data_IF_820781731359
#
_entry.id   IF_820781731359
#
_cell.length_a   1.000
_cell.length_b   1.000
_cell.length_c   1.000
_cell.angle_alpha   90.00
_cell.angle_beta   90.00
_cell.angle_gamma   90.00
#
_symmetry.space_group_name_H-M   'P 1'
#
loop_
_entity.id
_entity.type
_entity.pdbx_description
1 polymer ?
#
# COMPACT_ATOMS: atom_id res chain seq x y z
N UNK A 1 -27.44 7.22 36.97
CA UNK A 1 -26.90 8.41 35.94
C UNK A 1 -25.87 7.92 35.29
N UNK A 2 -26.20 7.43 33.96
CA UNK A 2 -25.02 6.66 33.22
C UNK A 2 -23.96 8.27 32.77
N UNK A 3 -22.68 7.32 33.01
CA UNK A 3 -21.81 8.61 32.26
C UNK A 3 -21.16 7.87 31.18
N UNK A 4 -21.64 8.24 30.39
CA UNK A 4 -21.54 7.83 28.84
C UNK A 4 -19.71 8.19 28.44
N UNK A 5 -19.10 6.56 27.91
CA UNK A 5 -17.86 6.63 27.87
C UNK A 5 -17.99 7.03 25.99
N UNK A 6 -17.25 8.27 26.01
CA UNK A 6 -16.81 8.92 24.61
C UNK A 6 -15.73 7.99 24.03
N UNK A 7 -15.88 7.23 23.34
CA UNK A 7 -15.70 6.48 22.11
C UNK A 7 -15.03 7.47 21.25
N UNK A 8 -13.71 8.17 21.65
CA UNK A 8 -13.05 8.70 20.20
C UNK A 8 -12.61 7.40 19.64
N UNK A 9 -13.79 6.99 18.44
CA UNK A 9 -13.02 6.44 17.38
C UNK A 9 -12.41 7.41 16.51
N UNK A 10 -10.92 7.57 16.65
CA UNK A 10 -10.70 8.22 16.03
C UNK A 10 -10.55 7.95 14.44
N UNK A 11 -10.81 7.57 13.38
CA UNK A 11 -10.30 7.26 11.94
C UNK A 11 -9.45 7.89 11.81
N UNK A 12 -8.66 6.55 12.13
CA UNK A 12 -7.12 6.67 11.83
C UNK A 12 -7.08 6.51 9.93
N UNK A 13 -7.47 7.75 9.77
CA UNK A 13 -7.51 7.69 7.81
C UNK A 13 -5.82 7.90 7.65
N UNK A 14 -5.60 6.12 7.45
CA UNK A 14 -3.69 6.04 6.81
C UNK A 14 -4.09 6.41 5.53
N UNK A 15 -3.88 7.41 5.15
CA UNK A 15 -3.38 8.13 4.18
C UNK A 15 -2.64 7.10 3.16
N UNK A 16 -2.96 6.72 2.48
CA UNK A 16 -2.10 5.45 0.97
C UNK A 16 -0.86 6.22 0.75
N UNK A 17 0.15 5.72 1.45
CA UNK A 17 1.71 6.32 1.59
C UNK A 17 1.89 6.79 0.46
N UNK A 18 2.81 7.84 0.02
CA UNK A 18 3.64 8.52 -1.17
C UNK A 18 5.00 8.28 -1.15
N UNK A 19 5.64 7.20 -1.76
CA UNK A 19 7.17 7.37 -1.58
C UNK A 19 7.66 7.41 -3.25
N UNK A 20 8.86 7.68 -3.08
CA UNK A 20 9.69 8.67 -4.25
C UNK A 20 10.49 7.55 -4.75
N UNK A 21 10.62 7.16 -6.26
CA UNK A 21 11.18 6.43 -6.56
C UNK A 21 12.28 6.84 -7.46
N UNK A 22 13.29 6.36 -8.23
CA UNK A 22 14.26 6.76 -9.54
C UNK A 22 13.35 6.79 -10.59
N UNK A 23 13.90 7.80 -11.57
CA UNK A 23 12.90 7.35 -13.09
C UNK A 23 12.80 6.27 -13.48
N UNK A 24 11.65 5.86 -13.96
CA UNK A 24 11.32 4.60 -14.85
C UNK A 24 11.71 3.38 -14.05
N UNK A 25 11.55 3.39 -12.22
CA UNK A 25 10.90 2.60 -11.84
C UNK A 25 9.90 2.44 -11.11
N UNK A 26 9.09 1.58 -10.64
CA UNK A 26 7.79 1.24 -10.25
C UNK A 26 7.93 0.88 -8.80
N UNK A 27 6.83 0.93 -8.33
CA UNK A 27 6.49 0.74 -7.04
C UNK A 27 6.19 -0.65 -6.54
N UNK A 28 6.30 -1.36 -5.64
CA UNK A 28 5.13 -2.29 -5.30
C UNK A 28 4.93 -2.40 -3.32
N UNK A 29 3.76 -2.80 -3.09
CA UNK A 29 2.99 -2.20 -1.40
C UNK A 29 2.65 -3.58 -1.17
N UNK A 30 3.64 -3.90 -0.25
CA UNK A 30 3.46 -4.72 1.31
C UNK A 30 2.08 -4.49 1.69
N UNK A 31 1.00 -5.62 1.86
CA UNK A 31 -0.09 -5.79 2.80
C UNK A 31 0.12 -6.64 4.18
N UNK A 32 -0.69 -6.93 5.22
CA UNK A 32 -0.77 -7.36 6.47
C UNK A 32 -1.56 -8.56 6.35
N UNK A 33 -1.44 -9.33 5.74
CA UNK A 33 -1.93 -11.05 5.89
C UNK A 33 -2.10 -11.33 7.13
N UNK A 34 -3.40 -11.64 7.53
CA UNK A 34 -3.83 -12.64 8.56
C UNK A 34 -2.80 -14.05 9.10
N UNK A 35 -1.37 -14.16 7.89
CA UNK A 35 -1.23 -15.59 7.84
C UNK A 35 0.63 -15.33 8.70
N UNK A 36 0.83 -15.92 10.07
CA UNK A 36 1.69 -15.25 10.60
C UNK A 36 2.60 -16.06 10.07
N UNK A 37 2.73 -16.93 9.10
CA UNK A 37 3.84 -18.04 8.59
C UNK A 37 4.24 -17.06 6.93
N UNK A 38 4.58 -16.25 7.07
CA UNK A 38 5.40 -15.02 6.55
C UNK A 38 5.21 -14.48 4.77
N UNK A 39 4.27 -14.95 4.27
CA UNK A 39 3.33 -14.85 2.98
C UNK A 39 2.94 -13.38 3.24
N UNK A 40 3.54 -12.44 3.24
CA UNK A 40 3.40 -11.00 3.13
C UNK A 40 2.66 -10.89 1.42
N UNK A 41 1.36 -10.64 1.41
CA UNK A 41 0.95 -9.93 -0.16
C UNK A 41 1.11 -8.75 -0.46
N UNK A 42 1.35 -8.49 -1.95
CA UNK A 42 2.16 -7.80 -2.36
C UNK A 42 1.63 -7.23 -3.61
N UNK A 43 1.95 -6.35 -3.73
CA UNK A 43 0.75 -6.11 -5.84
C UNK A 43 2.02 -4.56 -6.39
N UNK A 44 2.31 -4.61 -7.44
CA UNK A 44 2.55 -3.51 -7.83
C UNK A 44 2.05 -2.58 -8.43
N UNK A 45 2.63 -1.48 -8.47
CA UNK A 45 2.03 -0.37 -8.76
C UNK A 45 2.79 0.72 -9.89
N UNK A 46 1.83 1.59 -10.48
CA UNK A 46 2.58 2.35 -11.50
C UNK A 46 3.04 3.58 -10.75
N UNK A 47 3.60 4.43 -10.85
CA UNK A 47 4.54 5.84 -10.53
C UNK A 47 4.42 6.75 -11.40
N UNK A 48 3.59 7.79 -10.94
CA UNK A 48 3.17 9.20 -11.48
C UNK A 48 4.37 9.52 -11.55
N UNK A 49 5.05 10.55 -12.77
CA UNK A 49 5.99 11.48 -12.60
C UNK A 49 5.28 12.64 -12.30
N UNK A 50 5.75 13.32 -10.79
CA UNK A 50 5.07 14.81 -10.84
C UNK A 50 6.48 15.71 -10.39
N UNK A 51 6.44 16.38 -10.91
CA UNK A 51 7.56 17.84 -10.53
C UNK A 51 8.93 16.76 -10.99
N UNK A 52 9.38 16.05 -12.02
CA UNK A 52 10.35 15.70 -12.03
C UNK A 52 11.13 14.31 -11.72
N UNK A 53 10.17 14.27 -10.14
CA UNK A 53 10.16 13.04 -9.60
C UNK A 53 9.08 12.02 -9.61
N UNK A 54 9.70 10.88 -9.58
CA UNK A 54 8.68 9.81 -9.85
C UNK A 54 7.49 9.24 -8.38
N UNK A 55 6.83 9.39 -7.98
CA UNK A 55 5.60 9.64 -7.24
C UNK A 55 5.04 7.94 -7.30
N UNK A 56 4.91 6.85 -6.12
CA UNK A 56 4.39 5.67 -6.00
C UNK A 56 3.69 6.40 -4.87
N UNK A 57 2.04 5.77 -5.15
CA UNK A 57 1.21 5.62 -4.05
C UNK A 57 0.33 4.51 -3.62
N UNK A 58 0.75 3.85 -2.71
CA UNK A 58 0.02 2.43 -2.38
C UNK A 58 -1.64 2.50 -1.97
N UNK A 59 -1.82 1.58 -2.59
CA UNK A 59 -3.59 1.56 -2.00
C UNK A 59 -3.83 1.04 0.03
N UNK A 60 -4.70 1.70 0.24
CA UNK A 60 -4.95 1.65 1.70
C UNK A 60 -5.23 0.27 2.23
N UNK A 61 -5.53 -0.87 0.99
CA UNK A 61 -5.70 -2.01 1.12
C UNK A 61 -5.91 -3.01 -0.41
N UNK A 62 -5.70 -3.96 0.37
CA UNK A 62 -5.04 -5.14 -1.24
C UNK A 62 -5.92 -5.45 -1.79
N UNK A 63 -6.02 -5.18 -3.00
CA UNK A 63 -7.43 -5.03 -4.04
C UNK A 63 -7.86 -6.01 -4.35
N UNK A 64 -7.28 -7.14 -4.36
CA UNK A 64 -7.67 -8.86 -5.02
C UNK A 64 -8.34 -9.61 -3.97
N UNK A 65 -8.51 -8.64 -3.02
CA UNK A 65 -9.91 -10.00 -2.34
C UNK A 65 -10.30 -9.06 -1.12
N UNK A 66 -11.69 -9.33 -0.65
CA UNK A 66 -12.66 -8.73 0.27
C UNK A 66 -12.08 -8.82 1.54
N UNK A 67 -10.96 -9.69 1.92
CA UNK A 67 -10.44 -9.42 3.05
C UNK A 67 -10.07 -8.27 3.86
N UNK A 68 -9.90 -7.44 3.78
CA UNK A 68 -9.34 -5.57 3.78
C UNK A 68 -7.92 -5.16 4.17
N UNK A 69 -7.33 -6.84 4.18
CA UNK A 69 -5.76 -6.46 4.15
C UNK A 69 -5.76 -5.04 4.27
N UNK A 70 -4.83 -4.52 5.22
CA UNK A 70 -4.54 -3.07 5.52
C UNK A 70 -3.00 -2.74 4.56
N UNK A 71 -2.58 -2.36 4.49
CA UNK A 71 -0.94 -1.54 3.99
C UNK A 71 -0.15 -1.80 5.42
N UNK A 72 0.98 -2.40 5.04
CA UNK A 72 1.84 -2.36 5.80
C UNK A 72 2.87 -1.20 6.29
N UNK A 73 2.82 -0.54 5.64
CA UNK A 73 4.02 0.50 5.97
C UNK A 73 5.18 0.25 4.84
N UNK A 74 5.26 -1.03 4.57
CA UNK A 74 6.39 -1.41 3.54
C UNK A 74 6.25 -1.37 1.88
N UNK A 75 7.03 -0.91 1.35
CA UNK A 75 7.04 -0.79 -0.03
C UNK A 75 8.55 -0.85 -0.22
N UNK A 76 8.57 -0.92 -1.64
CA UNK A 76 9.78 -1.11 -2.62
C UNK A 76 9.86 -0.23 -3.77
N UNK A 77 11.15 0.47 -4.31
CA UNK A 77 11.09 0.05 -5.89
C UNK A 77 11.52 -0.98 -6.68
N UNK A 78 11.25 -1.16 -7.73
CA UNK A 78 11.12 -2.48 -8.80
C UNK A 78 11.59 -1.92 -10.13
N UNK A 79 12.21 -2.74 -10.87
CA UNK A 79 12.66 -2.34 -12.65
C UNK A 79 11.24 -2.85 -13.07
N UNK A 80 11.10 -2.47 -14.53
CA UNK A 80 10.22 -2.59 -14.70
C UNK A 80 10.01 -4.12 -15.64
N UNK A 81 10.81 -4.75 -15.13
CA UNK A 81 11.08 -6.42 -15.66
C UNK A 81 10.32 -6.96 -14.48
N UNK A 82 10.75 -6.48 -13.63
CA UNK A 82 9.64 -6.87 -11.86
C UNK A 82 8.56 -6.22 -12.21
N UNK A 83 8.19 -5.22 -12.49
CA UNK A 83 7.04 -4.70 -12.47
C UNK A 83 5.59 -5.99 -13.01
N UNK A 84 6.45 -6.23 -14.31
CA UNK A 84 5.69 -6.55 -15.49
C UNK A 84 5.23 -8.08 -15.14
N UNK A 85 6.28 -9.09 -14.54
CA UNK A 85 6.10 -10.33 -13.80
C UNK A 85 5.17 -9.79 -12.45
N UNK A 86 5.08 -8.83 -11.81
CA UNK A 86 3.87 -8.87 -10.78
C UNK A 86 2.65 -8.38 -10.96
N UNK A 87 1.89 -8.92 -10.22
CA UNK A 87 0.14 -8.83 -9.97
C UNK A 87 0.24 -7.01 -9.44
N UNK A 88 -0.90 -6.71 -10.22
CA UNK A 88 -1.37 -5.06 -10.41
C UNK A 88 -1.86 -4.64 -8.94
N UNK A 89 -1.99 -3.56 -8.62
CA UNK A 89 -2.64 -3.13 -7.66
C UNK A 89 -3.96 -2.44 -7.81
N UNK A 90 -4.65 -2.55 -9.50
CA UNK A 90 -5.38 -2.05 -9.87
C UNK A 90 -6.39 -2.55 -10.83
#
# INVERSE_FOLDING_TARGET
MHISKLFIVGAIVTAAEAFTCARELFGQCYFVDGNPVGQQQRCAIKCENKFGHVNCVCPDYYPKNDKGWPYSGKHECIPVGAYNGRHKCY
#
